data_IF_188382359093
#
_entry.id   IF_188382359093
#
_cell.length_a   1.000
_cell.length_b   1.000
_cell.length_c   1.000
_cell.angle_alpha   90.00
_cell.angle_beta   90.00
_cell.angle_gamma   90.00
#
_symmetry.space_group_name_H-M   'P 1'
#
loop_
_entity.id
_entity.type
_entity.pdbx_description
1 polymer ?
#
# COMPACT_ATOMS: atom_id res chain seq x y z
N UNK A 1 8.44 -11.63 -9.14
CA UNK A 1 8.24 -9.99 -8.86
C UNK A 1 8.32 -9.64 -7.94
N UNK A 2 8.10 -10.44 -6.89
CA UNK A 2 8.58 -9.93 -5.40
C UNK A 2 9.63 -10.18 -4.60
N UNK A 3 10.64 -11.03 -5.67
CA UNK A 3 11.40 -11.65 -4.96
C UNK A 3 12.74 -11.27 -5.12
N UNK A 4 12.67 -9.89 -5.47
CA UNK A 4 13.83 -8.99 -5.24
C UNK A 4 13.97 -7.46 -4.41
N UNK A 5 13.29 -7.44 -4.18
CA UNK A 5 13.22 -6.93 -2.45
C UNK A 5 14.00 -7.47 -1.47
N UNK A 6 15.22 -7.69 -1.57
CA UNK A 6 15.96 -8.42 -0.83
C UNK A 6 15.44 -7.26 0.88
N UNK A 7 15.58 -8.19 2.28
CA UNK A 7 14.93 -8.30 3.04
C UNK A 7 15.10 -6.97 3.98
N UNK A 8 15.68 -6.07 3.48
CA UNK A 8 15.95 -4.79 3.92
C UNK A 8 15.26 -3.62 2.88
N UNK A 9 14.91 -4.13 1.94
CA UNK A 9 13.77 -3.39 1.03
C UNK A 9 15.08 -2.34 0.39
N UNK A 10 15.51 -2.92 -0.21
CA UNK A 10 16.24 -2.02 -1.39
C UNK A 10 16.89 -2.50 -2.18
N UNK A 11 17.23 -2.38 -3.44
CA UNK A 11 17.53 -2.87 -5.31
C UNK A 11 19.11 -2.78 -4.99
N UNK A 12 19.54 -3.70 -6.05
CA UNK A 12 21.08 -3.79 -5.94
C UNK A 12 21.13 -2.48 -7.15
N UNK A 13 22.08 -1.83 -7.22
CA UNK A 13 22.86 -0.91 -8.39
C UNK A 13 22.51 -1.85 -10.07
N UNK A 14 22.32 -3.26 -9.85
CA UNK A 14 22.08 -3.83 -11.22
C UNK A 14 20.94 -3.79 -11.41
N UNK A 15 20.23 -4.25 -10.24
CA UNK A 15 18.25 -4.32 -10.55
C UNK A 15 17.69 -2.69 -10.99
N UNK A 16 18.56 -1.65 -10.80
CA UNK A 16 18.06 -0.17 -10.82
C UNK A 16 18.40 -0.38 -12.68
N UNK A 17 19.81 -0.81 -12.50
CA UNK A 17 20.05 -0.25 -14.45
C UNK A 17 19.18 -1.72 -15.03
N UNK A 18 18.62 -2.42 -14.83
CA UNK A 18 18.30 -3.19 -15.57
C UNK A 18 16.55 -2.85 -15.65
N UNK A 19 15.83 -2.35 -14.41
CA UNK A 19 14.61 -1.56 -14.80
C UNK A 19 14.96 -0.30 -15.11
N UNK A 20 15.69 0.48 -15.63
CA UNK A 20 15.92 1.65 -16.45
C UNK A 20 16.24 1.28 -17.71
N UNK A 21 16.75 0.28 -18.54
CA UNK A 21 17.31 -0.67 -19.54
C UNK A 21 15.55 -0.86 -20.28
N UNK A 22 14.70 -1.47 -19.19
CA UNK A 22 13.04 -2.28 -19.42
C UNK A 22 12.47 -0.94 -19.67
N UNK A 23 12.20 0.27 -18.83
CA UNK A 23 11.50 1.58 -19.38
C UNK A 23 12.07 1.85 -20.47
N UNK A 24 13.38 1.99 -21.11
CA UNK A 24 13.67 2.25 -22.39
C UNK A 24 13.01 1.23 -23.77
N UNK A 25 13.39 0.26 -23.30
CA UNK A 25 13.01 -1.27 -24.39
C UNK A 25 11.49 -0.84 -25.20
N UNK A 26 10.52 -0.61 -23.57
CA UNK A 26 9.11 -0.41 -23.64
C UNK A 26 8.89 0.45 -24.55
N UNK A 27 9.84 1.51 -24.35
CA UNK A 27 9.14 2.66 -25.75
C UNK A 27 9.80 2.77 -26.91
N UNK A 28 10.27 1.63 -27.25
CA UNK A 28 11.05 1.04 -28.40
C UNK A 28 9.97 0.08 -29.11
N UNK A 29 9.26 -0.22 -28.53
CA UNK A 29 8.24 -1.39 -29.17
C UNK A 29 8.18 -2.53 -28.46
N UNK A 30 9.44 -2.34 -27.40
CA UNK A 30 9.47 -4.02 -26.82
C UNK A 30 8.23 -4.50 -25.42
N UNK A 31 7.96 -5.61 -25.13
CA UNK A 31 6.55 -6.07 -24.49
C UNK A 31 6.67 -5.27 -23.56
N UNK A 32 5.40 -4.85 -23.02
CA UNK A 32 4.81 -3.56 -22.03
C UNK A 32 5.39 -4.36 -21.04
N UNK A 33 6.33 -3.77 -20.16
CA UNK A 33 6.77 -3.47 -18.90
C UNK A 33 5.68 -4.09 -18.08
N UNK A 34 5.54 -4.93 -17.29
CA UNK A 34 4.85 -5.37 -16.29
C UNK A 34 4.45 -4.43 -14.83
N UNK A 35 5.22 -3.10 -14.97
CA UNK A 35 4.93 -2.53 -14.31
C UNK A 35 3.71 -1.62 -13.96
N UNK A 36 3.85 -1.37 -13.10
CA UNK A 36 1.91 -0.65 -12.78
C UNK A 36 2.86 1.17 -13.31
N UNK A 37 1.86 1.36 -14.41
CA UNK A 37 2.15 2.35 -14.72
C UNK A 37 1.17 3.63 -14.05
N UNK A 38 1.89 4.16 -13.28
CA UNK A 38 0.79 5.30 -12.82
C UNK A 38 0.17 6.15 -13.68
N UNK A 39 0.83 6.98 -14.74
CA UNK A 39 0.19 7.93 -15.61
C UNK A 39 -0.59 7.47 -16.66
N UNK A 40 -1.35 6.01 -16.68
CA UNK A 40 -1.81 5.32 -17.41
C UNK A 40 -3.01 5.42 -16.59
N UNK A 41 -3.39 5.89 -14.91
CA UNK A 41 -4.22 5.36 -14.05
C UNK A 41 -4.18 6.61 -13.58
N UNK A 42 -4.99 7.60 -13.79
CA UNK A 42 -4.86 9.53 -12.85
C UNK A 42 -5.89 9.27 -11.90
N UNK A 43 -6.84 8.46 -11.97
CA UNK A 43 -7.67 8.12 -10.51
C UNK A 43 -7.09 7.39 -9.51
N UNK A 44 -6.26 6.57 -9.72
CA UNK A 44 -5.69 5.88 -9.20
C UNK A 44 -4.96 6.96 -8.19
N UNK A 45 -3.57 7.25 -8.58
CA UNK A 45 -3.36 8.40 -8.49
C UNK A 45 -3.68 9.84 -7.50
N UNK A 46 -4.97 9.94 -7.92
CA UNK A 46 -5.20 11.44 -8.02
C UNK A 46 -6.17 11.16 -6.06
N UNK A 47 -6.82 9.78 -6.10
CA UNK A 47 -7.47 9.09 -4.89
C UNK A 47 -6.76 8.75 -3.78
N UNK A 48 -5.55 8.45 -4.52
CA UNK A 48 -5.15 7.06 -3.59
C UNK A 48 -4.95 7.29 -1.70
N UNK A 49 -4.50 8.91 -1.55
CA UNK A 49 -4.20 8.69 -0.11
C UNK A 49 -5.48 9.18 0.70
N UNK A 50 -6.73 9.77 -0.35
CA UNK A 50 -8.18 10.09 0.54
C UNK A 50 -9.00 8.84 0.68
N UNK A 51 -8.57 7.83 0.19
CA UNK A 51 -9.22 6.69 0.58
C UNK A 51 -9.06 6.57 2.15
N UNK A 52 -8.24 6.92 3.05
CA UNK A 52 -7.78 6.56 4.29
C UNK A 52 -8.28 7.30 4.99
N UNK A 53 -8.87 8.67 4.67
CA UNK A 53 -9.86 9.61 5.30
C UNK A 53 -11.39 8.84 5.33
N UNK A 54 -11.79 8.48 6.45
CA UNK A 54 -13.48 7.92 7.59
C UNK A 54 -14.02 8.44 8.37
N UNK A 55 -13.04 9.87 8.23
CA UNK A 55 -14.32 10.19 9.53
C UNK A 55 -14.30 11.98 9.45
N UNK A 56 -14.82 12.85 10.34
CA UNK A 56 -15.05 14.39 10.04
C UNK A 56 -14.00 15.13 10.82
N UNK A 57 -13.34 16.27 9.82
CA UNK A 57 -12.20 16.65 10.55
C UNK A 57 -10.96 16.01 10.58
N UNK A 58 -10.63 15.13 9.74
CA UNK A 58 -9.54 14.34 9.57
C UNK A 58 -9.29 14.86 7.88
N UNK A 59 -8.42 15.60 7.42
CA UNK A 59 -7.68 15.74 6.24
C UNK A 59 -6.87 14.71 6.40
N UNK A 60 -6.42 13.97 4.85
CA UNK A 60 -5.26 13.43 4.26
C UNK A 60 -3.98 13.66 4.72
N UNK A 61 -3.82 15.25 4.28
CA UNK A 61 -2.97 16.02 4.40
C UNK A 61 -1.68 15.50 3.95
N UNK A 62 -1.39 14.91 2.71
CA UNK A 62 -0.03 14.36 2.69
C UNK A 62 0.71 13.62 3.71
N UNK A 63 -0.20 12.71 4.26
CA UNK A 63 0.38 12.57 6.00
C UNK A 63 1.47 11.30 5.68
N UNK A 64 1.53 10.56 4.69
CA UNK A 64 2.34 9.38 4.56
C UNK A 64 3.49 10.30 3.95
N UNK A 65 3.92 11.58 3.58
CA UNK A 65 4.75 12.33 2.95
C UNK A 65 5.30 12.55 4.27
N UNK A 66 4.46 13.69 4.98
CA UNK A 66 5.03 13.76 6.37
C UNK A 66 5.86 12.79 7.22
N UNK A 67 4.74 12.18 7.56
CA UNK A 67 5.53 10.95 8.00
C UNK A 67 7.26 10.82 7.94
N UNK A 68 7.08 10.38 6.81
CA UNK A 68 8.32 9.70 5.84
C UNK A 68 9.50 11.20 6.23
N UNK A 69 9.15 12.83 5.94
CA UNK A 69 9.75 13.28 5.90
C UNK A 69 10.23 13.62 7.55
N UNK A 70 9.30 13.13 8.25
CA UNK A 70 9.71 13.53 9.86
C UNK A 70 10.52 12.14 10.18
N UNK A 71 11.01 11.20 9.79
CA UNK A 71 11.57 9.81 10.61
C UNK A 71 13.01 10.37 10.21
N UNK A 72 13.57 10.58 11.64
CA UNK A 72 14.93 10.84 11.83
C UNK A 72 15.98 9.99 11.26
N UNK A 73 16.07 8.69 10.10
CA UNK A 73 17.21 7.94 10.21
C UNK A 73 17.28 8.45 8.88
N UNK A 74 16.60 9.20 7.70
CA UNK A 74 17.09 10.00 6.82
C UNK A 74 17.48 8.84 5.29
N UNK A 75 16.02 7.84 5.60
CA UNK A 75 16.08 6.48 4.80
C UNK A 75 14.52 7.45 3.49
N UNK A 76 14.22 8.16 4.06
CA UNK A 76 13.21 8.49 3.60
C UNK A 76 13.18 10.32 3.05
N UNK A 77 14.78 10.49 3.19
CA UNK A 77 15.20 11.54 3.03
C UNK A 77 14.75 12.22 1.51
N UNK A 78 14.33 11.62 0.12
CA UNK A 78 14.06 11.47 -0.85
C UNK A 78 12.69 12.59 -1.10
N UNK A 79 12.11 11.97 -0.10
CA UNK A 79 10.30 13.06 0.29
C UNK A 79 10.63 14.30 0.32
N UNK A 80 12.01 14.94 0.77
CA UNK A 80 12.04 16.46 0.80
C UNK A 80 12.67 16.85 -0.45
N UNK A 81 12.36 18.12 -0.68
CA UNK A 81 12.77 18.81 -1.83
C UNK A 81 14.08 18.73 -2.06
N UNK A 82 15.01 18.12 -1.17
CA UNK A 82 16.93 18.62 -1.23
C UNK A 82 17.34 17.13 -1.87
N UNK A 83 16.42 16.10 -1.80
CA UNK A 83 17.65 15.03 -2.18
C UNK A 83 18.43 14.78 -2.42
N UNK A 84 19.48 14.85 -2.07
CA UNK A 84 21.33 14.82 -2.52
C UNK A 84 21.66 13.54 -2.26
N UNK A 85 21.12 12.57 -2.34
CA UNK A 85 21.53 11.07 -2.46
C UNK A 85 21.42 10.54 -3.88
N UNK A 86 22.69 10.35 -4.33
CA UNK A 86 22.91 9.97 -6.01
C UNK A 86 23.06 8.13 -5.61
N UNK A 87 22.56 7.50 -6.09
CA UNK A 87 22.52 6.00 -5.99
C UNK A 87 23.22 5.94 -6.64
N UNK A 88 24.24 6.69 -7.77
CA UNK A 88 25.22 5.89 -8.34
C UNK A 88 26.51 6.71 -7.79
N UNK A 89 26.89 6.77 -6.33
CA UNK A 89 27.84 7.26 -5.45
C UNK A 89 27.47 6.28 -4.24
N UNK A 90 26.52 5.33 -4.57
CA UNK A 90 26.70 4.31 -3.58
C UNK A 90 25.70 4.50 -1.70
N UNK A 91 25.04 5.71 -2.25
CA UNK A 91 23.52 5.88 -1.55
C UNK A 91 22.56 5.23 -1.96
N UNK A 92 22.23 4.93 -0.44
CA UNK A 92 21.13 3.45 0.00
C UNK A 92 19.65 4.19 -0.80
N UNK A 93 18.92 4.13 -1.41
CA UNK A 93 17.77 4.51 -1.61
C UNK A 93 16.09 3.45 -0.86
N UNK A 94 15.65 3.27 0.17
CA UNK A 94 14.61 3.25 0.46
C UNK A 94 13.68 3.54 -0.22
N UNK A 95 11.86 2.52 -0.39
CA UNK A 95 11.33 2.79 -1.33
C UNK A 95 10.44 2.86 -0.04
N UNK A 96 9.01 3.39 0.25
CA UNK A 96 7.87 3.46 0.23
C UNK A 96 7.03 2.30 0.00
N UNK A 97 6.01 1.74 0.48
CA UNK A 97 5.22 0.85 0.07
C UNK A 97 3.86 1.73 -1.25
N UNK A 98 2.65 1.60 -1.16
CA UNK A 98 1.73 1.81 -1.82
C UNK A 98 1.11 3.11 -1.12
N UNK A 99 2.39 4.27 -1.54
CA UNK A 99 2.23 5.81 -1.50
C UNK A 99 2.07 6.26 -2.70
N UNK A 100 1.18 7.92 -2.61
CA UNK A 100 1.58 8.53 -4.26
C UNK A 100 1.83 9.89 -3.39
N UNK A 101 2.90 10.63 -3.51
CA UNK A 101 3.49 11.64 -3.42
C UNK A 101 3.25 12.96 -4.20
N UNK A 102 2.97 14.11 -3.37
CA UNK A 102 2.81 14.95 -5.11
C UNK A 102 3.81 15.58 -6.17
N UNK A 103 5.16 14.80 -5.50
CA UNK A 103 5.77 14.89 -6.58
C UNK A 103 6.09 14.01 -7.74
N UNK A 104 5.63 12.80 -7.32
CA UNK A 104 4.88 11.67 -8.51
C UNK A 104 4.06 12.48 -9.41
N UNK A 105 2.96 12.90 -8.92
CA UNK A 105 1.99 13.77 -9.96
C UNK A 105 2.45 14.41 -10.39
N UNK A 106 3.67 15.39 -10.27
CA UNK A 106 4.35 16.27 -10.84
C UNK A 106 4.92 16.02 -12.00
N UNK A 107 5.72 14.75 -11.77
CA UNK A 107 6.75 13.91 -12.43
C UNK A 107 5.49 13.07 -13.62
N UNK A 108 4.55 12.41 -13.35
CA UNK A 108 3.84 11.57 -13.90
C UNK A 108 3.17 11.81 -15.59
N UNK A 109 4.03 13.01 -15.93
CA UNK A 109 3.55 13.18 -17.42
C UNK A 109 2.02 14.08 -17.24
N UNK A 110 1.74 14.42 -18.71
CA UNK A 110 0.09 15.67 -18.47
C UNK A 110 -1.07 15.20 -18.05
N UNK A 111 -0.98 13.62 -18.27
CA UNK A 111 -1.77 13.40 -17.62
C UNK A 111 -2.12 13.06 -15.94
N UNK A 112 -0.90 13.12 -15.40
CA UNK A 112 -1.18 13.53 -14.18
C UNK A 112 -1.03 14.95 -13.62
N UNK A 113 -0.40 15.37 -14.18
CA UNK A 113 -0.16 16.64 -14.08
C UNK A 113 -1.72 17.83 -13.54
N UNK A 114 -2.30 17.48 -14.92
CA UNK A 114 -3.38 17.95 -15.07
C UNK A 114 -4.33 18.01 -14.01
N UNK A 115 -4.08 17.17 -12.91
CA UNK A 115 -5.16 17.16 -11.64
C UNK A 115 -4.50 17.08 -10.31
N UNK A 116 -3.07 17.75 -10.42
CA UNK A 116 -2.33 18.05 -9.30
C UNK A 116 -3.44 19.18 -8.51
N UNK A 117 -4.17 20.05 -9.04
CA UNK A 117 -4.46 21.18 -8.13
C UNK A 117 -6.28 20.24 -7.43
N UNK A 118 -6.73 19.85 -8.17
CA UNK A 118 -7.35 18.41 -7.83
C UNK A 118 -7.20 17.77 -6.47
N UNK A 119 -6.17 17.41 -6.93
CA UNK A 119 -5.38 16.19 -5.78
C UNK A 119 -4.72 17.23 -4.38
N UNK A 120 -4.39 18.53 -4.73
CA UNK A 120 -4.28 19.11 -3.42
C UNK A 120 -5.85 19.30 -2.62
N UNK A 121 -6.92 19.65 -3.35
CA UNK A 121 -8.27 20.32 -2.78
C UNK A 121 -8.25 18.61 -2.14
N UNK A 122 -8.26 17.60 -2.37
CA UNK A 122 -8.72 16.23 -1.64
C UNK A 122 -7.81 16.37 -0.85
N UNK A 123 -6.18 16.87 -0.55
CA UNK A 123 -5.78 16.26 -0.08
C UNK A 123 -5.68 17.07 1.86
N UNK A 124 -6.41 17.84 1.60
CA UNK A 124 -6.91 19.21 2.43
C UNK A 124 -8.59 19.16 2.46
N UNK A 125 -9.04 18.07 2.35
CA UNK A 125 -10.80 18.09 1.89
C UNK A 125 -10.77 17.29 3.83
N UNK A 126 -11.63 17.72 4.89
CA UNK A 126 -11.95 17.56 6.18
C UNK A 126 -13.29 16.99 6.33
N UNK A 127 -14.37 17.25 5.67
CA UNK A 127 -15.24 17.03 6.06
C UNK A 127 -15.88 15.39 5.36
N UNK A 128 -15.11 14.58 5.34
CA UNK A 128 -15.69 13.62 5.37
C UNK A 128 -16.50 12.93 6.10
N UNK A 129 -17.88 12.44 5.50
CA UNK A 129 -18.84 11.51 6.90
C UNK A 129 -17.98 10.47 7.42
N UNK A 130 -18.36 10.56 8.51
CA UNK A 130 -18.14 9.02 9.17
C UNK A 130 -18.21 8.22 8.03
N UNK A 131 -17.55 7.19 8.16
CA UNK A 131 -17.43 5.95 7.12
C UNK A 131 -18.10 4.58 7.95
N UNK A 132 -18.06 4.48 9.19
CA UNK A 132 -17.94 3.41 9.67
C UNK A 132 -19.04 3.84 11.45
N UNK A 133 -20.14 3.27 11.46
CA UNK A 133 -20.58 3.35 12.71
C UNK A 133 -20.07 2.47 13.74
N UNK A 134 -19.03 3.27 14.26
CA UNK A 134 -17.97 2.45 15.21
C UNK A 134 -19.05 1.49 16.62
N UNK A 135 -19.74 2.58 16.69
CA UNK A 135 -21.04 1.54 18.24
C UNK A 135 -21.95 0.53 17.59
N UNK A 136 -22.00 0.69 16.71
CA UNK A 136 -23.10 -0.54 15.59
C UNK A 136 -21.85 -1.70 15.56
N UNK A 137 -20.99 -1.68 15.07
CA UNK A 137 -19.50 -2.88 15.08
C UNK A 137 -19.57 -2.70 16.23
N UNK A 138 -18.74 -1.96 17.57
CA UNK A 138 -18.39 -2.66 18.45
C UNK A 138 -19.41 -3.14 19.38
N UNK A 139 -20.59 -2.78 19.81
CA UNK A 139 -21.86 -2.97 20.80
C UNK A 139 -22.78 -3.78 20.31
N UNK A 140 -23.04 -4.08 18.88
CA UNK A 140 -24.34 -4.48 18.67
C UNK A 140 -23.79 -5.30 17.25
N UNK A 141 -22.81 -5.38 16.67
CA UNK A 141 -22.63 -6.59 15.80
C UNK A 141 -22.90 -7.98 16.15
N UNK A 142 -23.78 -8.53 15.78
CA UNK A 142 -24.66 -9.63 15.56
C UNK A 142 -23.87 -10.93 15.25
N UNK A 143 -23.40 -10.37 14.42
CA UNK A 143 -22.40 -11.48 12.82
C UNK A 143 -21.28 -12.20 13.73
N UNK A 144 -20.89 -13.28 13.20
CA UNK A 144 -19.60 -13.69 13.95
C UNK A 144 -18.57 -13.67 12.70
N UNK A 145 -17.31 -12.93 12.81
CA UNK A 145 -16.27 -12.82 11.83
C UNK A 145 -15.15 -13.37 12.19
N UNK A 146 -14.46 -14.06 11.23
CA UNK A 146 -13.03 -14.08 11.34
C UNK A 146 -12.49 -13.25 10.21
N UNK A 147 -11.16 -12.87 10.78
CA UNK A 147 -10.15 -11.93 10.04
C UNK A 147 -8.95 -12.54 10.09
N UNK A 148 -7.96 -12.31 9.10
CA UNK A 148 -6.82 -12.73 9.20
C UNK A 148 -6.23 -11.55 8.93
N UNK A 149 -4.52 -11.77 9.72
CA UNK A 149 -3.91 -10.49 10.12
C UNK A 149 -2.57 -11.46 9.09
N UNK A 150 -1.77 -10.57 8.49
CA UNK A 150 -0.56 -11.10 8.05
C UNK A 150 0.77 -10.43 8.70
N UNK A 151 1.69 -11.21 9.35
CA UNK A 151 2.51 -10.70 9.81
C UNK A 151 3.69 -9.97 9.16
N UNK A 152 3.93 -10.45 7.71
CA UNK A 152 4.97 -9.96 6.78
C UNK A 152 4.26 -9.21 5.92
N UNK A 153 3.00 -8.54 5.93
CA UNK A 153 2.26 -7.43 5.00
C UNK A 153 3.30 -5.91 5.13
N UNK A 154 3.84 -5.54 3.72
CA UNK A 154 4.21 -4.68 4.03
C UNK A 154 3.55 -3.10 3.81
N UNK A 155 2.29 -3.24 3.96
CA UNK A 155 1.16 -2.48 3.64
C UNK A 155 0.83 -1.80 4.95
N UNK A 156 0.19 -3.17 5.90
CA UNK A 156 -1.27 -2.84 6.53
C UNK A 156 -0.25 -3.82 8.13
N UNK A 157 0.23 -2.46 9.01
CA UNK A 157 0.66 -3.40 10.42
C UNK A 157 -0.01 -4.39 10.90
N UNK A 158 0.56 -5.23 11.58
CA UNK A 158 -0.15 -6.40 12.46
C UNK A 158 -0.72 -5.67 13.48
N UNK A 159 0.08 -4.92 14.45
CA UNK A 159 -0.63 -4.58 15.42
C UNK A 159 -1.94 -3.68 15.31
N UNK A 160 -2.10 -2.89 14.08
CA UNK A 160 -2.87 -2.04 13.53
C UNK A 160 -4.12 -3.01 13.30
N UNK A 161 -3.76 -4.04 12.50
CA UNK A 161 -5.05 -5.15 11.69
C UNK A 161 -5.55 -5.95 13.62
N UNK A 162 -4.87 -5.92 14.41
CA UNK A 162 -5.48 -6.86 15.40
C UNK A 162 -6.01 -5.34 16.38
N UNK A 163 -5.77 -4.50 16.38
CA UNK A 163 -6.63 -3.66 17.31
C UNK A 163 -7.90 -2.95 16.67
N UNK A 164 -7.54 -2.93 15.55
CA UNK A 164 -8.75 -2.95 14.67
C UNK A 164 -9.77 -3.93 14.78
N UNK A 165 -9.35 -5.36 14.70
CA UNK A 165 -10.35 -6.36 15.13
C UNK A 165 -10.77 -6.24 16.43
N UNK A 166 -10.28 -6.23 17.46
CA UNK A 166 -10.52 -6.00 18.91
C UNK A 166 -11.92 -5.17 19.02
N UNK A 167 -11.64 -4.49 18.42
CA UNK A 167 -13.08 -2.97 18.37
C UNK A 167 -14.13 -3.82 17.38
N UNK A 168 -14.16 -4.90 16.99
CA UNK A 168 -15.85 -5.22 16.24
C UNK A 168 -15.90 -6.41 17.60
N UNK A 169 -17.19 -5.95 17.54
CA UNK A 169 -17.52 -7.74 18.28
C UNK A 169 -18.22 -8.54 17.92
N UNK A 170 -17.56 -9.63 18.03
CA UNK A 170 -17.51 -11.12 17.88
C UNK A 170 -16.75 -11.16 16.61
N UNK A 171 -15.51 -10.59 16.37
CA UNK A 171 -14.61 -10.79 15.81
C UNK A 171 -13.61 -11.64 16.07
N UNK A 172 -12.95 -12.44 15.21
CA UNK A 172 -11.48 -13.25 16.03
C UNK A 172 -10.44 -12.95 14.89
N UNK A 173 -9.67 -12.14 15.51
CA UNK A 173 -8.12 -12.03 14.42
C UNK A 173 -7.70 -13.29 14.31
N UNK A 174 -7.05 -14.19 13.24
CA UNK A 174 -5.98 -15.51 13.69
C UNK A 174 -4.95 -14.53 12.77
N UNK A 175 -3.66 -14.74 12.93
CA UNK A 175 -2.51 -14.55 12.09
C UNK A 175 -2.21 -15.56 11.55
N UNK A 176 -1.67 -15.06 10.45
CA UNK A 176 -1.41 -15.98 9.15
C UNK A 176 -0.11 -16.38 9.39
N UNK A 177 0.40 -17.86 8.76
CA UNK A 177 1.63 -18.11 8.45
C UNK A 177 3.09 -17.73 8.30
N UNK A 178 3.73 -17.72 9.07
CA UNK A 178 4.98 -17.25 8.35
C UNK A 178 5.71 -16.90 7.20
N UNK A 179 6.09 -15.90 6.46
CA UNK A 179 6.24 -15.52 5.16
C UNK A 179 4.94 -15.47 4.26
N UNK A 180 3.60 -15.36 5.00
CA UNK A 180 2.53 -15.28 4.13
C UNK A 180 2.31 -13.20 4.18
N UNK A 181 2.30 -12.39 3.02
CA UNK A 181 1.89 -10.95 3.11
C UNK A 181 0.62 -11.09 2.38
N UNK A 182 0.42 -9.79 2.27
CA UNK A 182 -0.46 -8.66 1.89
C UNK A 182 -1.69 -9.66 0.61
N UNK A 183 -0.95 -10.43 -0.14
CA UNK A 183 -1.40 -10.72 -1.69
C UNK A 183 -1.60 -12.56 -1.01
N UNK A 184 -1.64 -12.89 -0.23
CA UNK A 184 -1.40 -14.81 0.18
C UNK A 184 -2.55 -15.45 -0.67
N UNK A 185 -3.82 -14.39 0.25
CA UNK A 185 -5.36 -15.43 -0.49
C UNK A 185 -4.88 -15.42 -2.33
N UNK A 186 -4.29 -14.79 -2.76
CA UNK A 186 -4.42 -14.59 -4.20
C UNK A 186 -3.44 -15.63 -4.96
N UNK A 187 -2.59 -15.92 -4.06
CA UNK A 187 -1.42 -16.96 -4.50
C UNK A 187 -2.18 -18.27 -4.52
N UNK A 188 -1.28 -19.29 -5.65
CA UNK A 188 -2.36 -20.37 -5.83
C UNK A 188 -1.67 -21.47 -4.83
N UNK A 189 -0.91 -21.18 -4.33
CA UNK A 189 -0.34 -22.83 -3.29
C UNK A 189 -0.84 -22.39 -1.54
N UNK A 190 -1.15 -21.03 -1.56
CA UNK A 190 -1.22 -20.47 -0.35
C UNK A 190 -3.41 -20.04 -0.58
N UNK A 191 -3.93 -19.90 -1.06
CA UNK A 191 -5.37 -19.49 -1.23
C UNK A 191 -6.51 -20.55 -0.64
N UNK A 192 -6.09 -21.85 -1.00
CA UNK A 192 -6.84 -22.70 -0.18
C UNK A 192 -6.95 -22.88 1.46
N UNK A 193 -5.32 -22.84 1.70
CA UNK A 193 -4.80 -22.54 3.32
C UNK A 193 -5.51 -21.00 3.98
N UNK A 194 -5.35 -20.31 3.03
CA UNK A 194 -6.33 -19.35 3.39
C UNK A 194 -7.80 -19.26 3.81
N UNK A 195 -8.58 -19.92 3.16
CA UNK A 195 -9.78 -19.94 3.11
C UNK A 195 -9.97 -21.00 4.15
N UNK A 196 -8.82 -21.96 4.19
CA UNK A 196 -9.36 -23.15 5.68
C UNK A 196 -9.51 -22.09 6.86
N UNK A 197 -8.55 -21.10 6.92
CA UNK A 197 -7.79 -20.67 8.28
C UNK A 197 -9.31 -19.61 8.57
N UNK A 198 -9.88 -18.94 7.68
CA UNK A 198 -11.06 -18.19 8.01
C UNK A 198 -12.51 -19.23 7.95
N UNK A 199 -12.27 -19.94 7.89
CA UNK A 199 -13.83 -20.76 7.58
C UNK A 199 -13.89 -21.94 8.18
N UNK A 200 -12.93 -22.62 8.31
CA UNK A 200 -12.61 -24.26 8.48
C UNK A 200 -12.60 -24.94 7.58
N UNK A 201 -12.06 -26.30 7.59
CA UNK A 201 -11.72 -27.19 6.26
C UNK A 201 -13.19 -27.81 5.31
N UNK A 202 -12.74 -27.55 4.01
CA UNK A 202 -13.87 -27.90 2.98
C UNK A 202 -14.50 -29.17 3.25
N UNK A 203 -16.07 -28.93 3.63
CA UNK A 203 -16.87 -30.32 3.86
C UNK A 203 -16.51 -30.37 2.20
N UNK A 204 -16.47 -31.96 2.55
CA UNK A 204 -16.64 -32.69 1.07
C UNK A 204 -17.97 -32.55 0.78
N UNK A 205 -17.87 -31.91 -0.45
CA UNK A 205 -19.13 -32.37 -1.05
C UNK A 205 -19.85 -33.34 -1.12
N UNK A 206 -20.76 -33.88 -0.78
CA UNK A 206 -21.91 -35.01 -0.92
C UNK A 206 -22.25 -35.28 -2.87
N UNK A 207 -21.96 -36.14 -2.97
CA UNK A 207 -22.48 -36.95 -4.22
C UNK A 207 -23.11 -37.27 -4.02
#
# INVERSE_FOLDING_TARGET
MAADIASEGVLSEETVAEYAAMHTKAREGGPPCAGFRLHERPLYGVLHEAIYCHAPGVAAGWAARDVGRAYDGGEFSWLRNSFEGNPAKGGRLFFSGEMIFPSMLAAGGSSLRAFRDAAEVLAQKDDWPALYDEQQLSARNRVPMRAIAYKDDMYVDLDLSRETGAKIRKCVVVDAKEGWGHGAIKEEDKSDQVLEMLFGPKTPSRR
#
